data_IF_882902329250
#
_entry.id   IF_882902329250
#
_cell.length_a   1.000
_cell.length_b   1.000
_cell.length_c   1.000
_cell.angle_alpha   90.00
_cell.angle_beta   90.00
_cell.angle_gamma   90.00
#
_symmetry.space_group_name_H-M   'P 1'
#
loop_
_entity.id
_entity.type
_entity.pdbx_description
1 polymer ?
#
# COMPACT_ATOMS: atom_id res chain seq x y z
N UNK A 1 8.73 4.30 0.57
CA UNK A 1 9.35 4.20 -0.88
C UNK A 1 10.98 3.07 -0.23
N UNK A 2 11.99 3.95 0.83
CA UNK A 2 13.01 3.10 0.89
C UNK A 2 13.05 2.13 1.77
N UNK A 3 12.21 2.12 2.55
CA UNK A 3 12.00 0.64 3.33
C UNK A 3 11.58 -0.44 2.44
N UNK A 4 10.86 -0.33 1.84
CA UNK A 4 10.06 -1.09 0.88
C UNK A 4 11.00 -1.98 0.10
N UNK A 5 12.22 -0.44 -0.59
CA UNK A 5 13.04 -0.88 -1.64
C UNK A 5 14.14 -1.90 -0.82
N UNK A 6 14.71 -1.60 0.33
CA UNK A 6 15.58 -2.72 1.23
C UNK A 6 14.87 -3.73 1.23
N UNK A 7 13.67 -3.84 1.65
CA UNK A 7 12.84 -4.92 1.73
C UNK A 7 12.97 -6.14 0.90
N UNK A 8 12.73 -5.35 -0.63
CA UNK A 8 12.49 -6.06 -1.61
C UNK A 8 13.92 -6.19 -2.54
N UNK A 9 14.98 -5.30 -2.70
CA UNK A 9 16.28 -5.80 -3.32
C UNK A 9 17.27 -5.82 -2.19
N UNK A 10 17.47 -5.01 -1.14
CA UNK A 10 17.82 -5.88 0.32
C UNK A 10 19.71 -4.96 -0.68
N UNK A 11 19.63 -3.89 -0.84
CA UNK A 11 20.73 -2.68 -1.59
C UNK A 11 21.35 -1.85 0.07
N UNK A 12 22.03 -2.46 1.02
CA UNK A 12 22.27 -1.85 1.89
C UNK A 12 23.60 -1.01 1.77
N UNK A 13 24.39 -1.33 0.54
CA UNK A 13 25.15 -0.29 0.34
C UNK A 13 24.65 0.99 0.07
N UNK A 14 23.80 1.25 -0.89
CA UNK A 14 23.00 2.46 -1.37
C UNK A 14 22.06 3.25 -0.17
N UNK A 15 21.24 2.15 0.91
CA UNK A 15 20.81 2.25 2.12
C UNK A 15 22.11 3.44 3.01
N UNK A 16 23.13 2.96 3.37
CA UNK A 16 24.04 3.38 3.84
C UNK A 16 24.48 5.04 3.06
N UNK A 17 24.61 4.94 2.07
CA UNK A 17 24.97 6.28 1.15
C UNK A 17 23.88 7.33 1.16
N UNK A 18 22.88 6.82 1.22
CA UNK A 18 21.74 7.93 1.14
C UNK A 18 21.10 8.19 2.99
N UNK A 19 21.37 7.81 3.75
CA UNK A 19 20.91 7.60 4.86
C UNK A 19 20.90 8.57 5.50
N UNK A 20 22.24 9.45 5.80
CA UNK A 20 22.09 11.21 5.94
C UNK A 20 21.10 12.20 5.39
N UNK A 21 20.50 11.95 4.39
CA UNK A 21 19.74 12.57 3.65
C UNK A 21 18.24 12.64 3.88
N UNK A 22 17.83 11.01 4.17
CA UNK A 22 17.08 10.60 4.89
C UNK A 22 16.06 11.28 6.08
N UNK A 23 17.71 10.83 6.82
CA UNK A 23 17.52 11.11 8.21
C UNK A 23 16.68 12.87 8.21
N UNK A 24 17.79 13.81 7.22
CA UNK A 24 17.32 14.74 6.93
C UNK A 24 16.54 15.32 6.92
N UNK A 25 15.78 14.70 5.62
CA UNK A 25 14.53 14.81 5.07
C UNK A 25 13.53 14.80 6.31
N UNK A 26 13.53 13.49 7.35
CA UNK A 26 12.53 13.27 8.19
C UNK A 26 12.38 14.13 9.33
N UNK A 27 14.01 14.80 9.46
CA UNK A 27 13.76 15.94 10.95
C UNK A 27 13.73 17.41 10.69
N UNK A 28 13.44 17.36 8.91
CA UNK A 28 13.19 18.97 8.54
C UNK A 28 11.61 18.89 8.98
N UNK A 29 11.06 17.48 8.59
CA UNK A 29 9.56 17.41 9.05
C UNK A 29 9.33 17.03 10.23
N UNK A 30 9.76 16.69 10.95
CA UNK A 30 9.53 16.77 12.58
C UNK A 30 9.77 18.20 12.95
N UNK A 31 10.56 18.99 12.68
CA UNK A 31 10.73 20.48 13.18
C UNK A 31 9.37 21.23 12.80
N UNK A 32 8.60 20.65 11.81
CA UNK A 32 6.82 21.27 11.34
C UNK A 32 5.95 20.55 12.07
N UNK A 33 6.38 19.93 13.30
CA UNK A 33 5.22 19.38 14.18
C UNK A 33 5.10 20.09 15.32
N UNK A 34 3.95 20.27 15.54
CA UNK A 34 3.02 20.77 16.78
C UNK A 34 3.75 19.68 18.11
N UNK A 35 3.08 20.43 19.41
CA UNK A 35 3.27 19.57 20.58
C UNK A 35 2.62 18.40 21.03
N UNK A 36 1.97 18.04 19.86
CA UNK A 36 0.99 16.77 19.86
C UNK A 36 1.83 15.79 18.72
N UNK A 37 2.59 15.97 17.69
CA UNK A 37 3.59 15.65 17.27
C UNK A 37 2.96 15.73 15.81
N UNK A 38 1.91 16.25 15.86
CA UNK A 38 1.24 16.41 14.46
C UNK A 38 2.00 17.25 13.32
N UNK A 39 2.05 16.66 12.10
CA UNK A 39 2.49 17.49 11.06
C UNK A 39 1.36 18.76 10.14
N UNK A 40 2.12 20.09 10.55
CA UNK A 40 1.71 21.07 10.03
C UNK A 40 1.88 21.19 8.79
N UNK A 41 0.84 21.29 7.77
CA UNK A 41 0.91 21.31 6.66
C UNK A 41 1.82 22.71 5.92
N UNK A 42 2.68 22.87 5.07
CA UNK A 42 3.42 24.22 4.89
C UNK A 42 1.92 24.69 3.56
N UNK A 43 1.67 25.92 3.99
CA UNK A 43 0.28 26.91 3.01
C UNK A 43 1.12 27.36 1.68
N UNK A 44 2.56 27.87 1.34
CA UNK A 44 2.99 27.38 0.57
C UNK A 44 3.16 26.31 -0.95
N UNK A 45 3.12 25.24 -0.12
CA UNK A 45 3.05 24.07 -0.69
C UNK A 45 1.52 23.05 -1.13
N UNK A 46 1.48 22.61 -1.78
CA UNK A 46 0.18 21.82 -2.62
C UNK A 46 0.70 20.48 -1.48
N UNK A 47 -0.52 20.48 -0.91
CA UNK A 47 -0.44 18.96 -0.55
C UNK A 47 -1.13 18.05 -1.23
N UNK A 48 -0.37 17.35 -1.87
CA UNK A 48 -1.15 16.48 -2.79
C UNK A 48 -1.26 14.62 -1.96
N UNK A 49 -2.58 14.36 -1.96
CA UNK A 49 -2.77 13.17 -1.64
C UNK A 49 -3.44 12.15 -2.61
N UNK A 50 -4.36 12.80 -3.22
CA UNK A 50 -5.09 12.25 -4.48
C UNK A 50 -5.66 13.79 -4.93
N UNK A 51 -6.44 13.60 -5.85
CA UNK A 51 -7.51 14.69 -6.74
C UNK A 51 -8.56 15.18 -6.75
N UNK A 52 -9.38 13.83 -5.35
CA UNK A 52 -10.30 14.03 -4.74
C UNK A 52 -10.31 15.31 -3.54
N UNK A 53 -11.58 16.43 -3.96
CA UNK A 53 -11.54 17.62 -3.37
C UNK A 53 -11.99 17.20 -2.17
N UNK A 54 -11.49 17.12 -0.67
CA UNK A 54 -11.86 16.48 0.37
C UNK A 54 -10.86 17.19 1.52
N UNK A 55 -10.99 16.43 2.68
CA UNK A 55 -10.15 17.15 4.18
C UNK A 55 -9.01 15.93 4.01
N UNK A 56 -7.95 16.78 3.67
CA UNK A 56 -6.53 15.82 4.34
C UNK A 56 -5.75 15.20 5.56
N UNK A 57 -6.27 16.34 6.14
CA UNK A 57 -5.13 16.20 7.46
C UNK A 57 -4.96 14.70 7.95
N UNK A 58 -5.88 14.36 8.23
CA UNK A 58 -5.88 12.79 8.67
C UNK A 58 -5.10 12.30 8.81
N UNK A 59 -5.29 11.88 7.12
CA UNK A 59 -4.89 11.41 5.79
C UNK A 59 -2.61 11.41 5.93
N UNK A 60 -2.56 12.87 6.32
CA UNK A 60 -1.22 13.69 6.31
C UNK A 60 -1.16 13.05 7.48
N UNK A 61 -1.59 12.52 8.66
CA UNK A 61 -0.88 12.27 9.62
C UNK A 61 -0.75 10.72 9.72
N UNK A 62 -1.79 9.83 9.09
CA UNK A 62 -1.23 8.40 9.07
C UNK A 62 -0.20 8.51 8.37
N UNK A 63 -0.21 9.39 6.75
CA UNK A 63 1.25 8.91 6.51
C UNK A 63 2.64 9.74 6.81
N UNK A 64 2.48 10.35 7.78
CA UNK A 64 3.62 10.61 8.74
C UNK A 64 4.16 9.88 9.54
N UNK A 65 3.08 9.09 10.24
CA UNK A 65 3.20 7.61 10.91
C UNK A 65 3.36 7.04 10.31
N UNK A 66 3.65 6.53 9.12
CA UNK A 66 3.88 5.57 8.39
C UNK A 66 5.60 6.04 8.40
N UNK A 67 5.66 7.44 7.71
CA UNK A 67 6.96 7.59 7.05
C UNK A 67 8.44 7.58 8.67
N UNK A 68 8.01 7.99 9.74
CA UNK A 68 8.41 7.27 11.06
C UNK A 68 8.85 6.36 11.33
N UNK A 69 7.88 5.26 11.09
CA UNK A 69 7.80 3.93 11.36
C UNK A 69 9.02 3.51 10.19
N UNK A 70 8.62 3.26 9.18
CA UNK A 70 9.72 3.13 8.02
C UNK A 70 11.42 3.67 7.98
N UNK A 71 11.67 5.03 8.82
CA UNK A 71 12.15 6.04 9.54
C UNK A 71 13.60 5.13 10.47
N UNK A 72 12.66 4.66 11.09
CA UNK A 72 12.79 3.76 12.40
C UNK A 72 12.96 2.52 12.08
N UNK A 73 12.53 2.12 11.24
CA UNK A 73 13.17 0.32 10.35
C UNK A 73 14.82 0.48 9.33
N UNK A 74 14.84 1.67 8.80
CA UNK A 74 16.12 2.04 7.87
C UNK A 74 17.23 2.69 8.79
N UNK A 75 17.03 3.15 10.04
CA UNK A 75 17.73 3.17 11.12
C UNK A 75 18.17 2.40 12.02
N UNK A 76 17.56 1.54 12.01
CA UNK A 76 17.94 -0.20 12.44
C UNK A 76 18.37 -0.94 11.95
N UNK A 77 18.41 -0.35 10.53
CA UNK A 77 19.23 -1.12 9.21
C UNK A 77 20.77 -1.09 9.07
N UNK A 78 20.97 0.30 9.32
CA UNK A 78 21.91 1.22 9.53
C UNK A 78 22.78 1.36 10.40
N UNK A 79 22.19 0.52 11.84
CA UNK A 79 22.81 0.23 13.01
C UNK A 79 22.77 2.38 13.99
N UNK A 80 21.82 2.84 13.60
CA UNK A 80 21.96 4.44 14.16
C UNK A 80 20.60 3.87 14.82
N UNK A 81 21.17 3.66 16.50
CA UNK A 81 19.80 3.47 17.09
C UNK A 81 19.00 4.35 17.55
N UNK A 82 19.94 5.72 18.17
CA UNK A 82 19.45 7.38 18.46
C UNK A 82 18.53 7.10 17.63
N UNK A 83 18.67 7.68 16.45
CA UNK A 83 17.18 7.55 15.30
C UNK A 83 16.35 6.96 15.64
N UNK A 84 16.39 5.51 15.52
CA UNK A 84 15.49 4.60 15.74
C UNK A 84 14.61 4.62 17.31
N UNK A 85 15.42 5.24 17.94
CA UNK A 85 14.45 5.30 19.28
C UNK A 85 13.01 5.90 19.44
N UNK A 86 14.03 7.43 18.27
CA UNK A 86 13.32 8.37 18.69
C UNK A 86 12.19 8.55 17.68
N UNK A 87 12.61 7.72 16.54
CA UNK A 87 11.29 7.96 15.44
C UNK A 87 10.05 6.89 15.99
N UNK A 88 10.74 5.25 16.67
CA UNK A 88 9.56 4.61 17.28
C UNK A 88 8.98 6.09 18.61
N UNK A 89 9.31 6.32 19.64
CA UNK A 89 8.85 7.06 20.46
C UNK A 89 7.81 8.32 20.29
N UNK A 90 8.21 8.78 18.56
CA UNK A 90 7.43 9.74 18.12
C UNK A 90 6.52 9.40 17.18
N UNK A 91 6.47 8.36 16.77
CA UNK A 91 5.46 7.81 16.09
C UNK A 91 3.98 6.94 17.34
N UNK A 92 4.60 6.46 18.10
CA UNK A 92 3.92 6.25 19.23
C UNK A 92 3.04 7.25 19.86
N UNK A 93 3.77 8.24 20.11
CA UNK A 93 3.23 9.53 20.56
C UNK A 93 1.99 9.81 19.43
N UNK A 94 2.30 10.69 18.49
CA UNK A 94 1.64 10.47 17.19
C UNK A 94 -0.06 10.01 16.76
N UNK A 95 0.63 8.60 17.08
CA UNK A 95 -0.72 7.44 17.21
C UNK A 95 -1.95 7.64 17.80
N UNK A 96 -1.05 7.89 19.46
CA UNK A 96 -1.73 7.77 20.61
C UNK A 96 -2.77 8.89 20.72
N UNK A 97 -2.14 10.48 20.06
CA UNK A 97 -2.64 11.42 19.99
C UNK A 97 -3.65 11.97 18.77
N UNK A 98 -3.23 11.52 17.27
CA UNK A 98 -4.19 11.19 16.38
C UNK A 98 -5.02 10.19 16.61
N UNK A 99 -5.35 8.85 17.60
CA UNK A 99 -6.36 8.21 17.85
C UNK A 99 -7.54 9.37 18.70
N UNK A 100 -7.30 9.78 19.49
CA UNK A 100 -7.66 10.59 20.38
C UNK A 100 -8.79 11.74 19.75
N UNK A 101 -8.26 12.03 18.63
CA UNK A 101 -8.90 13.21 17.81
C UNK A 101 -9.46 12.63 16.14
N UNK A 102 -9.33 11.64 15.74
CA UNK A 102 -9.62 10.86 14.77
C UNK A 102 -10.19 10.09 14.57
N UNK A 103 -10.09 9.27 15.30
CA UNK A 103 -10.65 8.03 15.25
C UNK A 103 -12.12 7.55 16.41
N UNK A 104 -13.00 7.57 14.94
CA UNK A 104 -14.60 7.53 15.36
C UNK A 104 -14.74 5.98 16.23
N UNK A 105 -15.02 5.79 17.73
CA UNK A 105 -15.13 4.79 18.00
C UNK A 105 -16.49 3.52 18.06
N UNK A 106 -17.26 4.86 17.52
CA UNK A 106 -18.53 4.29 17.02
C UNK A 106 -18.72 3.41 16.09
N UNK A 107 -18.50 4.22 14.91
CA UNK A 107 -18.61 3.66 13.51
C UNK A 107 -17.31 2.86 13.45
N UNK A 108 -16.21 2.94 14.09
CA UNK A 108 -14.77 2.31 13.60
C UNK A 108 -13.86 2.48 12.76
N UNK A 109 -14.08 3.96 12.32
CA UNK A 109 -13.45 4.23 11.13
C UNK A 109 -12.36 5.77 11.54
N UNK A 110 -11.67 5.97 10.76
CA UNK A 110 -11.14 7.22 11.08
C UNK A 110 -11.64 8.26 10.25
N UNK A 111 -11.98 9.31 10.59
CA UNK A 111 -12.66 10.44 10.25
C UNK A 111 -11.87 11.43 9.47
N UNK A 112 -12.13 11.91 7.95
CA UNK A 112 -11.08 12.95 7.44
C UNK A 112 -11.52 13.93 8.32
N UNK A 113 -10.79 14.81 9.24
CA UNK A 113 -10.97 15.78 9.82
C UNK A 113 -10.05 17.01 10.11
N UNK A 114 -9.91 18.26 10.54
CA UNK A 114 -9.42 19.32 10.89
C UNK A 114 -10.07 20.28 11.63
N UNK A 115 -10.22 21.49 12.18
CA UNK A 115 -10.25 21.92 13.11
C UNK A 115 -11.83 22.34 13.37
N UNK A 116 -12.25 22.26 11.79
CA UNK A 116 -13.42 22.67 11.77
C UNK A 116 -14.61 21.31 10.97
N UNK A 117 -14.03 20.71 10.14
CA UNK A 117 -14.36 19.69 9.58
C UNK A 117 -14.30 18.36 10.14
N UNK A 118 -15.31 17.98 9.74
CA UNK A 118 -15.37 15.86 10.42
C UNK A 118 -16.21 15.51 9.28
N UNK A 119 -15.39 14.54 8.30
CA UNK A 119 -15.76 13.45 6.74
C UNK A 119 -15.94 12.00 7.36
N UNK A 120 -16.45 11.54 6.39
CA UNK A 120 -16.27 9.78 6.21
C UNK A 120 -16.02 10.31 4.84
N UNK A 121 -14.63 9.83 4.86
CA UNK A 121 -13.88 9.75 3.57
C UNK A 121 -13.22 8.51 3.09
N UNK A 122 -12.60 7.89 2.20
CA UNK A 122 -11.84 6.32 1.89
C UNK A 122 -10.85 6.57 2.43
N UNK A 123 -9.78 8.04 2.20
CA UNK A 123 -8.47 8.04 2.12
C UNK A 123 -7.83 7.72 3.05
N UNK A 124 -8.15 8.08 5.03
CA UNK A 124 -7.43 7.92 5.92
C UNK A 124 -7.90 6.37 6.53
N UNK A 125 -8.63 6.10 6.04
CA UNK A 125 -9.35 4.51 6.36
C UNK A 125 -8.27 3.50 5.57
N UNK A 126 -7.89 3.89 4.51
CA UNK A 126 -7.62 2.95 2.95
C UNK A 126 -5.96 3.07 4.23
N UNK A 127 -5.58 4.36 3.96
CA UNK A 127 -4.31 4.63 4.16
C UNK A 127 -4.01 3.69 6.04
N UNK A 128 -4.61 3.90 7.06
CA UNK A 128 -4.68 3.20 8.24
C UNK A 128 -4.57 1.48 8.22
N UNK A 129 -5.27 1.38 7.14
CA UNK A 129 -5.04 -0.37 6.67
C UNK A 129 -3.77 -0.63 6.17
N UNK A 130 -3.62 -0.07 5.23
CA UNK A 130 -1.78 -0.63 4.75
C UNK A 130 -0.53 -0.02 5.32
N UNK A 131 -1.11 0.73 6.07
CA UNK A 131 0.51 1.86 6.78
C UNK A 131 0.43 0.17 8.08
N UNK A 132 -0.76 -0.37 8.79
CA UNK A 132 -1.05 -0.96 9.60
C UNK A 132 -0.85 0.33 10.84
N UNK A 133 -1.41 1.23 10.92
CA UNK A 133 -1.83 2.38 12.06
C UNK A 133 -3.12 1.62 12.57
N UNK A 134 -4.19 0.60 12.36
CA UNK A 134 -4.88 -0.01 12.75
C UNK A 134 -4.95 -1.37 13.46
N UNK A 135 -5.55 -1.72 14.55
CA UNK A 135 -4.97 -2.78 14.97
C UNK A 135 -6.56 -4.13 14.16
N UNK A 136 -6.05 -5.20 14.34
CA UNK A 136 -6.90 -5.67 13.46
C UNK A 136 -8.65 -6.02 14.50
N UNK A 137 -9.11 -5.34 15.77
CA UNK A 137 -9.93 -5.43 15.90
C UNK A 137 -10.54 -3.63 15.73
N UNK A 138 -10.19 -2.85 14.89
CA UNK A 138 -10.55 -2.01 14.18
C UNK A 138 -11.24 -1.70 12.66
N UNK A 139 -10.89 -3.14 12.29
CA UNK A 139 -10.73 -3.24 11.15
C UNK A 139 -12.87 -3.46 10.27
N UNK A 140 -13.74 -3.75 11.36
CA UNK A 140 -14.95 -3.84 10.89
C UNK A 140 -15.46 -2.43 10.10
N UNK A 141 -15.10 -1.66 10.74
CA UNK A 141 -16.28 -0.50 10.49
C UNK A 141 -15.61 0.10 8.92
N UNK A 142 -14.39 -0.09 9.00
CA UNK A 142 -13.34 0.45 8.08
C UNK A 142 -13.80 -0.35 6.69
N UNK A 143 -14.03 -1.64 6.65
CA UNK A 143 -14.37 -2.45 5.69
C UNK A 143 -15.82 -2.33 5.29
N UNK A 144 -16.92 -1.77 5.98
CA UNK A 144 -18.54 -1.39 5.88
C UNK A 144 -18.20 0.18 5.01
N UNK A 145 -17.69 1.17 5.93
CA UNK A 145 -17.35 2.48 4.56
C UNK A 145 -16.64 1.95 3.23
N UNK A 146 -15.43 0.92 3.27
CA UNK A 146 -15.02 0.46 1.78
C UNK A 146 -15.46 0.26 1.13
N UNK A 147 -16.74 -0.42 1.82
CA UNK A 147 -17.31 -1.45 0.92
C UNK A 147 -19.16 -0.42 0.54
N UNK A 148 -19.23 0.78 0.80
CA UNK A 148 -20.40 1.60 0.73
C UNK A 148 -19.93 2.58 -0.94
N UNK A 149 -21.20 2.61 -1.25
CA UNK A 149 -20.81 3.20 -2.55
C UNK A 149 -21.13 4.78 -2.38
N UNK A 150 -22.31 5.27 -1.68
CA UNK A 150 -22.40 6.71 -1.33
C UNK A 150 -21.38 6.96 -1.15
N UNK A 151 -19.88 6.71 -0.31
CA UNK A 151 -18.83 7.27 0.04
C UNK A 151 -17.95 7.26 -1.08
N UNK A 152 -17.75 8.63 -1.51
CA UNK A 152 -17.07 9.01 -2.96
C UNK A 152 -15.80 8.25 -2.84
N UNK A 153 -15.77 7.82 -4.33
CA UNK A 153 -14.00 6.86 -4.81
C UNK A 153 -12.98 7.66 -4.17
N UNK A 154 -11.67 7.19 -4.31
CA UNK A 154 -10.94 7.62 -4.46
C UNK A 154 -10.59 8.27 -6.07
N UNK A 155 -9.98 9.06 -6.39
CA UNK A 155 -9.62 9.87 -7.69
C UNK A 155 -8.70 9.04 -8.69
N UNK A 156 -7.62 9.03 -7.77
CA UNK A 156 -6.39 8.50 -8.28
C UNK A 156 -6.12 7.32 -8.56
N UNK A 157 -5.73 6.58 -9.74
CA UNK A 157 -5.04 5.44 -9.80
C UNK A 157 -4.44 4.89 -9.31
N UNK A 158 -3.04 5.58 -8.33
CA UNK A 158 -2.35 5.60 -7.34
C UNK A 158 -2.75 4.96 -6.06
N UNK A 159 -4.68 6.33 -5.63
CA UNK A 159 -4.62 5.80 -4.38
C UNK A 159 -5.83 4.21 -4.60
N UNK A 160 -6.54 3.89 -5.72
CA UNK A 160 -6.96 2.84 -5.98
C UNK A 160 -5.89 1.98 -6.03
N UNK A 161 -5.29 1.94 -5.85
CA UNK A 161 -3.90 0.83 -5.65
C UNK A 161 -3.68 0.15 -4.16
N UNK A 162 -3.96 1.19 -3.48
CA UNK A 162 -3.81 1.29 -2.17
C UNK A 162 -5.02 0.78 -1.23
N UNK A 163 -6.43 1.57 -2.17
CA UNK A 163 -7.75 0.44 -1.73
C UNK A 163 -7.80 -0.46 -2.04
N UNK A 164 -7.63 -1.23 -3.19
CA UNK A 164 -7.53 -2.61 -3.39
C UNK A 164 -6.13 -3.02 -2.34
N UNK A 165 -5.38 -2.70 -2.04
CA UNK A 165 -4.67 -3.31 -1.13
C UNK A 165 -5.20 -3.44 0.25
N UNK A 166 -6.23 -2.53 0.92
CA UNK A 166 -6.81 -2.35 1.78
C UNK A 166 -7.81 -3.52 1.71
N UNK A 167 -8.24 -3.50 0.72
CA UNK A 167 -10.05 -4.50 0.53
C UNK A 167 -9.54 -5.69 0.88
N UNK A 168 -8.06 -6.34 0.10
CA UNK A 168 -7.54 -7.76 0.10
C UNK A 168 -7.35 -7.88 1.75
N UNK A 169 -6.81 -6.87 2.55
CA UNK A 169 -5.84 -6.92 3.57
C UNK A 169 -7.36 -7.47 4.95
N UNK A 170 -8.31 -6.58 4.15
CA UNK A 170 -9.34 -6.55 4.90
C UNK A 170 -10.58 -7.79 4.56
N UNK A 171 -9.51 -9.01 4.07
CA UNK A 171 -10.12 -10.30 3.44
C UNK A 171 -11.69 -10.73 2.79
N UNK A 172 -11.49 -9.17 1.74
CA UNK A 172 -12.66 -9.30 0.75
C UNK A 172 -11.84 -9.32 -0.83
N UNK A 173 -11.38 -10.39 -0.96
CA UNK A 173 -10.58 -10.52 -1.96
C UNK A 173 -11.40 -10.36 -3.56
N UNK A 174 -12.77 -11.33 -3.26
CA UNK A 174 -13.94 -10.87 -4.66
C UNK A 174 -13.93 -9.07 -4.27
N UNK A 175 -14.26 -8.38 -4.02
CA UNK A 175 -14.70 -7.04 -3.89
C UNK A 175 -13.06 -6.00 -4.87
N UNK A 176 -12.24 -6.76 -4.15
CA UNK A 176 -10.95 -6.45 -4.93
C UNK A 176 -10.59 -6.81 -6.40
N UNK A 177 -10.91 -8.16 -6.34
CA UNK A 177 -10.84 -8.37 -8.09
C UNK A 177 -11.88 -7.57 -8.87
N UNK A 178 -12.88 -7.66 -8.30
CA UNK A 178 -14.11 -6.64 -8.85
C UNK A 178 -13.83 -5.23 -9.55
N UNK A 179 -13.01 -4.83 -8.36
CA UNK A 179 -12.19 -3.52 -8.58
C UNK A 179 -10.73 -3.53 -9.35
N UNK A 180 -10.59 -4.27 -9.88
CA UNK A 180 -9.23 -4.15 -10.72
C UNK A 180 -9.78 -4.42 -11.50
N UNK A 181 -11.08 -5.61 -12.34
CA UNK A 181 -11.63 -5.65 -13.19
C UNK A 181 -12.60 -4.72 -13.90
N UNK A 182 -12.97 -3.81 -13.28
CA UNK A 182 -14.05 -2.51 -13.11
C UNK A 182 -12.69 -1.70 -13.91
N UNK A 183 -11.63 -1.40 -13.18
CA UNK A 183 -10.46 0.06 -13.41
C UNK A 183 -9.90 -0.23 -14.21
N UNK A 184 -8.63 -1.34 -14.11
CA UNK A 184 -7.49 -1.59 -14.96
C UNK A 184 -8.47 -2.06 -16.02
N UNK A 185 -8.70 -3.19 -16.36
CA UNK A 185 -9.66 -4.15 -17.17
C UNK A 185 -10.47 -3.31 -17.95
N UNK A 186 -10.80 -1.84 -17.43
CA UNK A 186 -11.45 -0.73 -17.94
C UNK A 186 -10.43 -0.39 -19.44
N UNK A 187 -9.41 -0.24 -18.93
CA UNK A 187 -8.25 0.54 -19.42
C UNK A 187 -7.60 -0.27 -20.58
N UNK A 188 -7.82 -1.50 -20.44
CA UNK A 188 -7.63 -2.65 -21.64
C UNK A 188 -8.86 -2.81 -22.33
N UNK A 189 -10.14 -2.78 -22.01
CA UNK A 189 -11.08 -2.49 -23.17
C UNK A 189 -10.70 -1.08 -23.94
N UNK A 190 -10.39 -0.37 -23.41
CA UNK A 190 -9.94 0.87 -24.52
C UNK A 190 -8.96 0.92 -24.98
N UNK A 191 -8.19 -0.23 -25.10
CA UNK A 191 -7.08 -0.64 -25.74
C UNK A 191 -5.74 -0.13 -25.43
N UNK A 192 -5.81 0.12 -24.03
CA UNK A 192 -4.47 0.39 -23.05
C UNK A 192 -3.52 -0.99 -23.35
N UNK A 193 -2.67 -1.20 -23.85
CA UNK A 193 -1.58 -1.58 -23.36
C UNK A 193 0.32 -1.06 -22.80
N UNK A 194 -0.38 -0.29 -21.83
CA UNK A 194 0.43 0.00 -20.55
C UNK A 194 -0.31 1.02 -19.64
N UNK A 195 -0.26 1.02 -18.53
CA UNK A 195 -0.85 1.50 -17.36
C UNK A 195 -1.11 3.18 -17.65
N UNK A 196 -2.37 3.65 -17.23
CA UNK A 196 -2.75 5.28 -18.20
C UNK A 196 -2.47 6.03 -17.12
N UNK A 197 -2.58 7.47 -16.87
CA UNK A 197 -2.54 8.30 -15.47
C UNK A 197 -3.80 8.42 -15.17
N UNK A 198 -5.18 7.53 -15.53
CA UNK A 198 -6.35 7.78 -15.59
C UNK A 198 -7.38 7.00 -16.16
N UNK A 199 -8.59 6.73 -15.49
CA UNK A 199 -9.57 5.88 -15.89
C UNK A 199 -10.79 6.28 -15.64
N UNK A 200 -11.59 6.69 -16.17
CA UNK A 200 -12.95 6.77 -15.74
C UNK A 200 -14.06 6.46 -16.84
N UNK A 201 -15.11 5.22 -16.78
CA UNK A 201 -15.56 4.34 -17.56
C UNK A 201 -16.90 5.47 -17.82
N UNK A 202 -17.18 6.45 -17.07
CA UNK A 202 -18.20 7.25 -17.91
C UNK A 202 -18.14 8.27 -19.44
N UNK A 203 -16.37 8.21 -19.34
CA UNK A 203 -16.30 9.55 -20.28
C UNK A 203 -16.20 8.53 -21.82
N UNK A 204 -16.58 9.08 -22.52
CA UNK A 204 -16.27 8.52 -24.06
C UNK A 204 -14.59 8.05 -24.41
N UNK A 205 -14.98 7.47 -25.49
CA UNK A 205 -13.31 7.23 -26.24
C UNK A 205 -12.39 8.02 -26.80
N UNK A 206 -13.03 9.18 -27.26
CA UNK A 206 -12.05 10.15 -27.47
C UNK A 206 -12.17 11.35 -25.66
N UNK A 207 -12.90 11.36 -24.85
CA UNK A 207 -12.54 11.95 -23.83
C UNK A 207 -11.79 11.25 -22.89
N UNK A 208 -11.32 9.46 -23.53
CA UNK A 208 -10.15 8.83 -22.15
C UNK A 208 -8.59 9.34 -23.31
N UNK A 209 -8.56 10.38 -24.09
CA UNK A 209 -6.88 10.53 -24.16
C UNK A 209 -7.23 11.95 -23.90
N UNK A 210 -8.20 13.00 -23.18
CA UNK A 210 -8.27 14.37 -22.87
C UNK A 210 -8.17 14.52 -21.63
N UNK A 211 -7.21 15.30 -21.48
CA UNK A 211 -6.80 15.96 -19.74
C UNK A 211 -6.06 16.99 -19.70
N UNK A 212 -6.03 17.55 -18.39
CA UNK A 212 -5.71 19.14 -18.40
C UNK A 212 -6.52 20.14 -19.08
N UNK A 213 -7.08 19.53 -20.04
CA UNK A 213 -8.29 20.96 -20.96
C UNK A 213 -7.50 20.29 -22.58
N UNK A 214 -6.86 19.43 -22.40
CA UNK A 214 -6.00 18.96 -23.97
C UNK A 214 -6.53 17.98 -24.34
N UNK A 215 -6.69 17.57 -25.36
CA UNK A 215 -7.57 16.83 -26.48
C UNK A 215 -6.87 15.11 -26.24
N UNK A 216 -5.45 15.42 -26.08
CA UNK A 216 -4.40 14.15 -26.06
C UNK A 216 -3.43 14.53 -24.82
N UNK A 217 -3.60 15.21 -23.86
CA UNK A 217 -3.14 15.40 -22.32
C UNK A 217 -3.08 14.43 -21.45
N UNK A 218 -3.64 13.35 -21.64
CA UNK A 218 -3.60 12.48 -20.88
C UNK A 218 -1.98 11.02 -21.13
N UNK A 219 -1.17 10.93 -19.93
CA UNK A 219 -0.07 9.94 -20.56
C UNK A 219 -0.76 8.80 -20.47
N UNK A 220 -0.17 8.16 -21.31
CA UNK A 220 -0.72 6.81 -21.39
C UNK A 220 0.32 5.89 -21.17
N UNK A 221 1.38 6.41 -20.62
CA UNK A 221 2.67 5.84 -19.80
C UNK A 221 2.68 5.73 -18.70
N UNK A 222 1.85 5.73 -17.33
CA UNK A 222 2.05 6.34 -16.20
C UNK A 222 2.06 5.37 -15.32
N UNK A 223 3.72 5.35 -14.29
CA UNK A 223 4.06 4.72 -13.30
C UNK A 223 3.04 4.26 -12.01
N UNK A 224 2.60 5.61 -11.90
CA UNK A 224 1.97 5.66 -10.40
C UNK A 224 0.69 4.77 -10.59
N UNK A 225 -0.47 4.38 -11.52
CA UNK A 225 -1.13 3.16 -11.85
C UNK A 225 -0.71 1.88 -12.17
N UNK A 226 0.59 1.61 -11.97
CA UNK A 226 1.14 0.28 -11.98
C UNK A 226 1.18 -0.70 -10.62
N UNK A 227 0.43 -0.20 -9.35
CA UNK A 227 0.08 -0.95 -8.54
C UNK A 227 -0.23 -2.18 -8.64
N UNK A 228 -0.97 -2.83 -9.73
CA UNK A 228 -1.37 -4.27 -9.93
C UNK A 228 -0.81 -5.10 -9.86
N UNK A 229 0.91 -4.91 -11.02
CA UNK A 229 2.12 -5.26 -10.78
C UNK A 229 2.39 -5.72 -9.29
N UNK A 230 2.32 -4.71 -8.18
CA UNK A 230 2.65 -5.51 -7.03
C UNK A 230 1.84 -6.09 -5.97
N UNK A 231 0.32 -5.27 -5.96
CA UNK A 231 -0.36 -5.91 -4.95
C UNK A 231 -0.85 -6.90 -5.70
N UNK A 232 -1.09 -7.67 -6.63
CA UNK A 232 -1.93 -8.79 -7.19
C UNK A 232 -0.72 -10.03 -6.71
N UNK A 233 0.73 -9.89 -6.60
CA UNK A 233 1.46 -11.29 -5.96
C UNK A 233 1.23 -11.16 -4.50
N UNK A 234 1.00 -10.01 -4.17
CA UNK A 234 1.21 -9.73 -2.47
C UNK A 234 -0.08 -9.74 -1.78
N UNK A 235 -1.27 -9.70 -2.41
CA UNK A 235 -2.50 -9.81 -2.08
C UNK A 235 -3.30 -11.15 -2.46
N UNK A 236 -3.03 -11.41 -3.56
CA UNK A 236 -3.73 -12.99 -4.21
C UNK A 236 -2.88 -14.52 -3.33
N UNK A 237 -1.75 -13.99 -3.94
CA UNK A 237 -0.83 -15.10 -3.33
C UNK A 237 -0.35 -15.22 -1.74
N UNK A 238 -0.58 -14.11 -1.39
CA UNK A 238 0.24 -13.48 -0.20
C UNK A 238 1.63 -13.86 -0.07
N UNK A 239 2.03 -13.19 -0.74
CA UNK A 239 4.17 -13.44 -1.40
C UNK A 239 4.40 -11.99 -0.97
N UNK A 240 5.42 -12.47 0.41
CA UNK A 240 5.70 -11.33 1.37
C UNK A 240 6.86 -11.72 1.23
N UNK A 241 8.03 -10.73 1.30
CA UNK A 241 9.28 -10.62 1.84
C UNK A 241 9.17 -10.79 3.15
N UNK A 242 9.68 -11.53 3.70
CA UNK A 242 9.87 -11.84 5.38
C UNK A 242 11.61 -11.20 5.76
N UNK A 243 12.33 -11.53 4.92
CA UNK A 243 13.65 -10.84 5.17
C UNK A 243 13.89 -10.42 3.95
N UNK A 244 15.04 -9.27 4.14
CA UNK A 244 15.62 -7.96 3.33
C UNK A 244 15.79 -8.99 1.58
N UNK A 245 15.76 -8.93 0.47
CA UNK A 245 15.87 -9.46 -0.90
C UNK A 245 15.15 -10.63 -0.75
N UNK A 246 13.84 -10.50 -0.21
CA UNK A 246 13.33 -11.86 -0.39
C UNK A 246 14.09 -13.75 -0.28
N UNK A 247 15.35 -13.62 1.09
CA UNK A 247 15.78 -14.34 1.10
C UNK A 247 15.38 -15.31 2.14
N UNK A 248 13.95 -14.99 2.91
CA UNK A 248 12.85 -15.56 3.45
C UNK A 248 11.77 -14.82 3.08
N UNK A 249 10.41 -15.62 2.50
CA UNK A 249 9.50 -15.05 2.16
C UNK A 249 7.93 -16.29 2.36
N UNK A 250 7.00 -15.41 2.70
CA UNK A 250 5.68 -16.18 2.75
C UNK A 250 4.90 -16.62 1.78
N UNK A 251 3.93 -17.91 1.75
CA UNK A 251 2.92 -17.52 0.56
C UNK A 251 1.70 -17.97 1.32
N UNK A 252 0.66 -16.90 1.41
CA UNK A 252 -0.92 -17.65 2.00
C UNK A 252 -1.93 -16.86 1.03
N UNK A 253 -2.17 -17.98 0.15
CA UNK A 253 -2.76 -17.62 -1.01
C UNK A 253 -4.51 -17.29 -0.91
N UNK A 254 -4.91 -16.25 -1.13
CA UNK A 254 -6.62 -16.11 -1.16
C UNK A 254 -6.75 -15.91 -2.57
N UNK A 255 -7.43 -16.44 -3.54
CA UNK A 255 -7.58 -16.08 -4.92
C UNK A 255 -9.36 -15.77 -4.85
N UNK A 256 -10.30 -15.57 -3.73
CA UNK A 256 -11.28 -15.56 -3.75
C UNK A 256 -12.28 -16.44 -4.78
N UNK A 257 -12.88 -15.96 -5.62
CA UNK A 257 -13.60 -16.75 -6.72
C UNK A 257 -13.00 -17.43 -7.76
N UNK A 258 -11.58 -17.08 -7.83
CA UNK A 258 -10.67 -17.75 -9.28
C UNK A 258 -9.93 -19.03 -8.70
N UNK A 259 -10.49 -20.06 -9.86
CA UNK A 259 -10.34 -21.53 -9.95
C UNK A 259 -8.54 -21.82 -9.92
N UNK A 260 -7.77 -20.95 -10.44
CA UNK A 260 -6.46 -20.82 -10.84
C UNK A 260 -5.74 -19.53 -11.00
N UNK A 261 -4.37 -19.47 -10.47
CA UNK A 261 -3.85 -18.52 -10.55
C UNK A 261 -2.50 -18.84 -10.89
N UNK A 262 -1.45 -17.79 -11.65
CA UNK A 262 -0.14 -18.27 -11.74
C UNK A 262 0.72 -16.78 -11.95
N UNK A 263 1.82 -16.97 -10.62
CA UNK A 263 2.71 -15.71 -10.43
C UNK A 263 3.99 -16.67 -10.81
N UNK A 264 4.96 -15.37 -11.83
CA UNK A 264 6.77 -15.20 -11.76
C UNK A 264 6.96 -14.20 -11.13
N UNK A 265 7.04 -13.89 -10.00
CA UNK A 265 8.04 -13.06 -9.47
C UNK A 265 9.54 -13.17 -9.47
N UNK A 266 10.42 -12.14 -9.91
CA UNK A 266 11.39 -11.83 -9.93
C UNK A 266 12.20 -11.25 -8.76
N UNK A 267 13.57 -12.08 -8.11
CA UNK A 267 14.37 -11.82 -6.99
C UNK A 267 15.71 -11.82 -7.77
N UNK A 268 16.52 -11.12 -6.51
CA UNK A 268 17.75 -11.09 -6.95
C UNK A 268 18.73 -12.47 -6.77
N UNK A 269 18.12 -13.73 -6.23
CA UNK A 269 17.94 -15.59 -6.25
C UNK A 269 17.63 -15.94 -7.27
N UNK A 270 16.73 -15.71 -8.87
CA UNK A 270 16.05 -16.28 -9.37
C UNK A 270 14.21 -15.96 -9.11
N UNK A 271 13.54 -17.15 -9.92
CA UNK A 271 11.89 -16.73 -10.05
C UNK A 271 11.54 -17.08 -9.05
N UNK A 272 10.58 -16.66 -8.32
CA UNK A 272 9.47 -17.64 -7.14
C UNK A 272 8.49 -17.90 -8.41
N UNK A 273 8.39 -19.11 -8.52
CA UNK A 273 6.92 -19.15 -9.73
C UNK A 273 5.96 -20.19 -8.64
N UNK A 274 4.66 -19.45 -8.71
CA UNK A 274 3.31 -20.06 -7.98
C UNK A 274 2.39 -20.54 -9.26
N UNK A 275 2.23 -21.41 -9.06
CA UNK A 275 0.61 -22.23 -9.73
C UNK A 275 -0.19 -22.58 -8.71
N UNK A 276 -1.19 -22.15 -9.05
CA UNK A 276 -2.39 -22.76 -8.37
C UNK A 276 -3.57 -23.25 -9.06
N UNK A 277 -3.66 -24.35 -8.94
CA UNK A 277 -4.98 -24.92 -9.66
C UNK A 277 -5.50 -26.24 -9.07
N UNK A 278 -6.95 -26.03 -8.79
CA UNK A 278 -8.20 -26.88 -7.89
C UNK A 278 -7.26 -26.91 -6.43
N UNK A 279 -6.97 -26.37 -5.76
CA UNK A 279 -5.84 -26.50 -4.76
C UNK A 279 -5.01 -27.09 -4.46
N UNK A 280 -4.40 -27.32 -5.47
CA UNK A 280 -2.47 -28.01 -5.26
C UNK A 280 -2.11 -26.84 -5.72
N UNK A 281 -0.89 -26.39 -5.17
CA UNK A 281 0.05 -25.49 -5.12
C UNK A 281 1.48 -26.10 -5.49
N UNK A 282 1.71 -26.07 -6.84
CA UNK A 282 2.82 -25.48 -6.85
C UNK A 282 3.71 -24.65 -6.77
N UNK A 283 5.48 -24.73 -5.88
CA UNK A 283 6.26 -23.58 -6.24
C UNK A 283 7.46 -24.01 -6.69
N UNK A 284 7.88 -22.83 -7.47
CA UNK A 284 9.00 -22.94 -7.37
C UNK A 284 10.14 -22.14 -6.63
N UNK A 285 11.10 -22.61 -5.82
CA UNK A 285 11.83 -21.69 -4.63
C UNK A 285 13.08 -21.18 -5.07
N UNK A 286 13.83 -20.15 -5.82
CA UNK A 286 14.93 -20.27 -5.87
C UNK A 286 16.52 -20.33 -5.09
N UNK A 287 17.33 -21.25 -5.02
CA UNK A 287 18.71 -21.58 -4.78
C UNK A 287 18.87 -20.34 -3.67
N UNK A 288 18.84 -20.67 -2.44
CA UNK A 288 19.41 -19.62 -1.59
C UNK A 288 18.12 -18.88 -0.53
N UNK A 289 17.46 -19.15 -0.84
CA UNK A 289 15.92 -18.95 -0.43
C UNK A 289 14.99 -19.90 0.52
N UNK A 290 14.37 -19.26 1.10
CA UNK A 290 13.44 -20.07 2.19
C UNK A 290 11.99 -19.32 2.27
N UNK A 291 10.92 -20.62 1.79
CA UNK A 291 9.60 -20.03 1.92
C UNK A 291 9.18 -20.53 3.42
N UNK A 292 8.18 -19.82 4.31
CA UNK A 292 7.79 -20.08 5.16
C UNK A 292 5.85 -20.15 4.90
N UNK A 293 5.71 -21.59 5.23
CA UNK A 293 4.38 -22.21 4.70
C UNK A 293 3.99 -22.99 6.15
N UNK A 294 2.99 -22.23 7.03
CA UNK A 294 2.50 -22.79 7.74
C UNK A 294 3.08 -23.54 8.90
N UNK A 295 3.87 -22.42 9.33
CA UNK A 295 5.17 -22.84 10.53
C UNK A 295 6.28 -23.55 9.84
N UNK A 296 6.84 -23.93 8.60
CA UNK A 296 7.33 -24.88 8.44
C UNK A 296 8.58 -24.16 7.39
N UNK A 297 9.60 -24.41 7.48
CA UNK A 297 10.86 -24.08 6.42
C UNK A 297 10.71 -24.85 5.35
N UNK A 298 10.87 -24.10 4.33
CA UNK A 298 10.99 -24.74 2.94
C UNK A 298 11.60 -24.72 1.68
N UNK A 299 12.47 -25.44 0.86
CA UNK A 299 13.65 -25.20 0.17
C UNK A 299 13.15 -25.79 -0.96
N UNK A 300 13.61 -25.30 -2.79
CA UNK A 300 14.05 -25.92 -3.68
C UNK A 300 12.08 -26.49 -4.53
N UNK A 301 11.92 -26.98 -5.03
CA UNK A 301 10.28 -26.95 -5.88
C UNK A 301 9.82 -28.17 -4.97
N UNK A 302 8.36 -27.93 -5.40
CA UNK A 302 7.30 -28.38 -4.25
C UNK A 302 5.98 -28.30 -4.32
N UNK A 303 5.60 -29.68 -4.26
CA UNK A 303 3.62 -29.38 -4.70
C UNK A 303 3.34 -29.41 -3.14
N UNK A 304 2.74 -27.98 -2.86
CA UNK A 304 1.80 -27.97 -1.60
C UNK A 304 0.54 -28.63 -1.79
N UNK A 305 -0.20 -28.73 -0.91
CA UNK A 305 -1.68 -29.08 -0.72
C UNK A 305 -1.98 -28.18 0.48
N UNK A 306 -3.07 -27.71 -0.21
CA UNK A 306 -3.88 -27.17 0.64
C UNK A 306 -5.46 -26.95 0.37
N UNK A 307 -6.47 -26.42 1.35
CA UNK A 307 -7.85 -26.55 0.82
C UNK A 307 -8.05 -24.86 1.24
N UNK A 308 -7.80 -23.94 0.11
CA UNK A 308 -7.80 -22.89 -0.44
C UNK A 308 -9.54 -22.46 0.05
#
# INVERSE_FOLDING_TARGET
AQDQFQLYYDDSFHLVHEWDRIKEALNDLSFRCDSNGFLIPNEDTWLFIDWVNQEKWTALQILWWWAQNSGAKLAQRVGDTEAANYWINSSNKLKTNLSKVAWCVKEQIWLSKNDSISEYTRHPNVLAIVSGITTSGQNTGIRALLENTNINPVGTPYMAGFEVMALAQLGNTDYMLKHVIDYWGGMLNRGATIFWEAYNPKETYEEQYSFYGRPYGKSLCHAWSAGPAAFLPAELFGLRPLEDGWKRFSLHPNLGHLKWANVCLPTKYGNIIVDIENNDIQISIPKGTTLEWKGNIIEGTRILKDKL
#
